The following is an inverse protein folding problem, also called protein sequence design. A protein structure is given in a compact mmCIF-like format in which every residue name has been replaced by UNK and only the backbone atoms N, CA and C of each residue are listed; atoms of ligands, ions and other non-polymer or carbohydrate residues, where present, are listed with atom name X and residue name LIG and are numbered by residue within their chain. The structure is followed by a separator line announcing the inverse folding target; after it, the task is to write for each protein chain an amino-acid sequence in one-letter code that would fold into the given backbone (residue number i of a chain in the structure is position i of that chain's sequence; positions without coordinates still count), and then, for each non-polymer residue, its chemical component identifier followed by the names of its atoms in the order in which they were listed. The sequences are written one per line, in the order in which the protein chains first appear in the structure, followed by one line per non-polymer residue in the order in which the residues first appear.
data_IF_105862457190
#
_entry.id   IF_105862457190
#
_cell.length_a   1.000
_cell.length_b   1.000
_cell.length_c   1.000
_cell.angle_alpha   90.00
_cell.angle_beta   90.00
_cell.angle_gamma   90.00
#
_symmetry.space_group_name_H-M   'P 1'
#
loop_
_entity.id
_entity.type
_entity.pdbx_description
1 polymer ?
#
# COMPACT_ATOMS: atom_id res chain seq x y z
N UNK A 1 1.44 -5.22 10.32
CA UNK A 1 0.38 -6.22 9.68
C UNK A 1 1.28 -7.45 9.14
N UNK A 2 1.16 -7.00 8.12
CA UNK A 2 1.18 -8.36 6.89
C UNK A 2 2.47 -8.88 6.43
N UNK A 3 3.65 -8.61 6.53
CA UNK A 3 4.83 -8.41 7.00
C UNK A 3 4.90 -9.35 8.21
N UNK A 4 4.55 -8.99 9.51
CA UNK A 4 3.85 -9.79 10.40
C UNK A 4 3.82 -11.24 10.55
N UNK A 5 2.53 -11.36 9.39
CA UNK A 5 2.23 -12.79 9.44
C UNK A 5 2.98 -13.69 8.61
N UNK A 6 3.49 -12.76 7.21
CA UNK A 6 4.56 -13.46 6.73
C UNK A 6 5.91 -14.34 7.35
N UNK A 7 6.58 -13.27 8.70
CA UNK A 7 7.23 -14.11 8.98
C UNK A 7 6.45 -15.07 10.55
N UNK A 8 5.30 -14.97 10.80
CA UNK A 8 5.21 -16.01 11.54
C UNK A 8 4.43 -17.40 10.85
N UNK A 9 4.52 -17.23 9.41
CA UNK A 9 4.19 -18.25 9.00
C UNK A 9 5.87 -19.05 8.08
N UNK A 10 6.91 -18.10 8.65
CA UNK A 10 8.00 -18.52 8.13
C UNK A 10 8.34 -20.26 8.24
N UNK A 11 8.91 -21.14 7.56
CA UNK A 11 9.24 -22.95 7.85
C UNK A 11 8.10 -23.13 8.49
N UNK A 12 6.43 -22.93 8.53
CA UNK A 12 5.46 -23.46 9.44
C UNK A 12 4.75 -24.26 7.38
N UNK A 13 4.19 -25.19 7.74
CA UNK A 13 3.76 -26.07 7.07
C UNK A 13 2.40 -25.91 6.86
N UNK A 14 1.25 -26.08 5.82
CA UNK A 14 -0.50 -25.91 6.34
C UNK A 14 -0.83 -25.38 5.57
N UNK A 15 -2.43 -25.09 5.28
CA UNK A 15 -3.14 -24.55 4.22
C UNK A 15 -3.04 -23.02 4.54
N UNK A 16 -3.22 -23.45 6.04
CA UNK A 16 -3.45 -21.72 6.66
C UNK A 16 -2.53 -21.03 6.58
N UNK A 17 -1.12 -21.39 6.80
CA UNK A 17 0.41 -20.71 6.36
C UNK A 17 0.47 -20.14 5.39
N UNK A 18 0.03 -21.15 4.48
CA UNK A 18 0.17 -21.21 2.69
C UNK A 18 -0.82 -20.03 2.19
N UNK A 19 -2.01 -19.68 3.13
CA UNK A 19 -2.84 -18.63 2.99
C UNK A 19 -2.59 -17.68 2.56
N UNK A 20 -1.61 -17.58 4.37
CA UNK A 20 -0.96 -15.75 4.97
C UNK A 20 -0.09 -15.67 3.89
N UNK A 21 1.01 -16.92 3.51
CA UNK A 21 1.99 -16.35 2.24
C UNK A 21 1.20 -15.95 1.06
N UNK A 22 0.52 -16.54 0.56
CA UNK A 22 -0.02 -15.78 -0.65
C UNK A 22 -0.76 -14.11 -0.54
N UNK A 23 -1.89 -14.19 0.38
CA UNK A 23 -2.22 -13.13 0.53
C UNK A 23 -1.34 -11.70 0.81
N UNK A 24 -0.36 -11.96 1.52
CA UNK A 24 1.03 -11.44 1.60
C UNK A 24 1.53 -10.91 0.62
N UNK A 25 2.26 -11.71 -0.33
CA UNK A 25 2.82 -11.51 -1.67
C UNK A 25 1.62 -11.06 -2.69
N UNK A 26 0.96 -10.84 -2.46
CA UNK A 26 -0.48 -10.52 -2.97
C UNK A 26 -0.51 -8.50 -2.85
N UNK A 27 -0.31 -8.75 -1.23
CA UNK A 27 -1.02 -6.88 -0.90
C UNK A 27 0.37 -6.28 -1.22
N UNK A 28 1.72 -6.98 -1.39
CA UNK A 28 3.18 -6.38 -1.37
C UNK A 28 2.98 -6.27 -2.90
N UNK A 29 2.85 -6.99 -3.68
CA UNK A 29 3.21 -6.72 -5.25
C UNK A 29 2.18 -5.97 -5.53
N UNK A 30 0.79 -5.69 -5.26
CA UNK A 30 -0.46 -5.66 -5.95
C UNK A 30 -1.38 -4.21 -4.83
N UNK A 31 -1.10 -3.95 -4.20
CA UNK A 31 -1.94 -3.22 -3.31
C UNK A 31 -1.20 -2.25 -2.90
N UNK A 32 0.43 -2.71 -2.18
CA UNK A 32 1.10 -1.47 -1.70
C UNK A 32 1.74 -0.29 -2.69
N UNK A 33 2.33 -0.76 -4.00
CA UNK A 33 2.38 0.01 -5.03
C UNK A 33 1.24 1.23 -5.64
N UNK A 34 -0.28 0.77 -4.75
CA UNK A 34 -0.83 1.86 -5.33
C UNK A 34 -0.76 3.07 -4.72
N UNK A 35 -0.51 2.82 -3.38
CA UNK A 35 -0.43 4.10 -1.96
C UNK A 35 0.82 5.22 -2.85
N UNK A 36 1.79 4.50 -3.57
CA UNK A 36 2.96 5.44 -4.06
C UNK A 36 2.49 6.64 -4.60
N UNK A 37 1.64 6.47 -5.51
CA UNK A 37 0.87 7.83 -6.46
C UNK A 37 0.60 8.56 -5.48
N UNK A 38 -0.05 8.03 -4.26
CA UNK A 38 -0.54 9.46 -3.25
C UNK A 38 0.38 10.13 -2.53
N UNK A 39 1.29 9.29 -2.17
CA UNK A 39 2.61 9.93 -1.54
C UNK A 39 3.28 10.65 -2.41
N UNK A 40 3.72 10.30 -3.05
CA UNK A 40 4.13 11.17 -4.31
C UNK A 40 3.05 12.62 -4.46
N UNK A 41 1.87 12.53 -4.39
CA UNK A 41 1.44 13.90 -4.19
C UNK A 41 1.46 14.48 -3.12
N UNK A 42 1.72 13.69 -1.88
CA UNK A 42 1.80 14.54 -0.35
C UNK A 42 3.22 14.94 -0.68
N UNK A 43 4.19 14.09 -1.18
CA UNK A 43 5.28 14.47 -1.10
C UNK A 43 5.87 15.68 -2.13
N UNK A 44 5.41 16.18 -3.20
CA UNK A 44 4.80 17.24 -4.00
C UNK A 44 4.61 18.69 -3.15
N UNK A 45 3.95 18.29 -2.05
CA UNK A 45 3.35 19.39 -1.56
C UNK A 45 2.51 20.05 -2.72
N UNK A 46 1.63 19.44 -3.42
CA UNK A 46 0.83 20.25 -4.36
C UNK A 46 0.17 21.43 -3.48
N UNK A 47 0.39 22.32 -4.52
CA UNK A 47 -0.32 23.57 -3.81
C UNK A 47 -1.49 23.73 -5.04
N UNK A 48 -2.14 22.81 -6.31
CA UNK A 48 -3.03 23.14 -7.22
C UNK A 48 -4.43 23.26 -6.65
N UNK A 49 -4.73 22.80 -5.35
CA UNK A 49 -5.83 23.32 -4.75
C UNK A 49 -5.68 24.43 -4.05
N UNK A 50 -4.59 25.20 -3.25
CA UNK A 50 -4.51 26.18 -2.51
C UNK A 50 -4.04 27.80 -3.48
N UNK A 51 -3.52 27.26 -4.99
CA UNK A 51 -3.10 28.13 -5.75
C UNK A 51 -4.47 28.27 -7.07
N UNK A 52 -5.95 27.50 -6.54
CA UNK A 52 -6.98 27.95 -7.50
C UNK A 52 -7.68 28.88 -7.18
N UNK A 53 -7.93 30.08 -8.72
CA UNK A 53 -8.17 31.43 -8.33
C UNK A 53 -10.06 30.96 -8.14
N UNK A 54 -10.78 31.67 -6.65
CA UNK A 54 -11.62 31.81 -6.62
C UNK A 54 -12.86 32.60 -7.37
N UNK A 55 -12.38 33.06 -9.13
CA UNK A 55 -12.99 33.30 -9.63
C UNK A 55 -13.47 32.75 -11.18
N UNK A 56 -12.88 30.75 -10.47
CA UNK A 56 -12.98 30.19 -11.46
C UNK A 56 -13.75 28.86 -10.97
N UNK A 57 -14.34 28.99 -9.63
CA UNK A 57 -15.63 28.23 -8.85
C UNK A 57 -16.75 28.82 -8.90
#
# INVERSE_FOLDING_TARGET
MWLEQMLAAAGRSGAFYEGKRRAGQYFFRYELPRTEAQFALLGSLDRTTLDMPADCI
#
